data_IF_181264106404
#
_entry.id   IF_181264106404
#
_cell.length_a   1.000
_cell.length_b   1.000
_cell.length_c   1.000
_cell.angle_alpha   90.00
_cell.angle_beta   90.00
_cell.angle_gamma   90.00
#
_symmetry.space_group_name_H-M   'P 1'
#
loop_
_entity.id
_entity.type
_entity.pdbx_description
1 polymer ?
#
# COMPACT_ATOMS: atom_id res chain seq x y z
N UNK A 1 12.73 31.33 20.90
CA UNK A 1 12.88 29.40 21.49
C UNK A 1 12.47 28.94 20.60
N UNK A 2 13.17 27.74 19.82
CA UNK A 2 12.29 26.92 19.28
C UNK A 2 10.97 25.99 20.11
N UNK A 3 10.43 25.62 19.45
CA UNK A 3 9.42 24.62 20.41
C UNK A 3 9.71 22.93 19.80
N UNK A 4 10.20 22.23 20.54
CA UNK A 4 10.45 20.95 20.32
C UNK A 4 8.91 20.53 19.79
N UNK A 5 9.31 19.83 18.38
CA UNK A 5 7.90 19.02 18.12
C UNK A 5 7.90 17.87 18.35
N UNK A 6 7.27 17.07 19.08
CA UNK A 6 7.15 15.82 19.20
C UNK A 6 6.13 15.04 18.64
N UNK A 7 6.71 14.29 17.52
CA UNK A 7 5.48 13.33 16.61
C UNK A 7 5.17 12.26 17.49
N UNK A 8 3.82 11.68 16.97
CA UNK A 8 3.12 10.80 17.88
C UNK A 8 3.14 9.97 16.83
N UNK A 9 2.74 8.85 16.63
CA UNK A 9 2.63 7.82 16.26
C UNK A 9 1.12 8.38 14.79
N UNK A 10 0.26 8.95 15.23
CA UNK A 10 -0.99 9.62 14.68
C UNK A 10 -0.60 10.32 13.45
N UNK A 11 1.02 10.79 13.73
CA UNK A 11 1.51 12.47 12.66
C UNK A 11 1.96 11.07 11.60
N UNK A 12 2.10 10.02 11.49
CA UNK A 12 2.98 9.05 10.37
C UNK A 12 1.39 8.38 9.96
N UNK A 13 1.50 8.56 8.42
CA UNK A 13 0.86 6.95 7.92
C UNK A 13 2.07 6.47 6.58
N UNK A 14 1.58 5.13 6.36
CA UNK A 14 2.37 4.25 5.52
C UNK A 14 1.69 4.17 4.29
N UNK A 15 2.41 4.89 3.37
CA UNK A 15 1.95 5.24 2.29
C UNK A 15 1.85 3.92 1.00
N UNK A 16 2.88 3.15 1.11
CA UNK A 16 3.71 2.43 0.39
C UNK A 16 3.73 0.97 0.77
N UNK A 17 2.69 0.01 0.72
CA UNK A 17 2.72 -1.20 1.40
C UNK A 17 2.40 -2.30 0.05
N UNK A 18 3.14 -2.98 0.74
CA UNK A 18 2.66 -4.76 -0.20
C UNK A 18 1.87 -5.55 0.71
N UNK A 19 1.06 -6.31 0.46
CA UNK A 19 0.72 -7.43 1.45
C UNK A 19 0.46 -8.47 0.83
N UNK A 20 0.21 -9.86 1.19
CA UNK A 20 0.25 -10.99 0.74
C UNK A 20 -0.29 -11.20 -0.62
N UNK A 21 -1.27 -10.33 -1.40
CA UNK A 21 -1.95 -10.26 -2.62
C UNK A 21 -0.87 -9.61 -3.51
N UNK A 22 0.22 -9.16 -3.42
CA UNK A 22 1.47 -8.90 -4.24
C UNK A 22 2.37 -9.92 -4.00
N UNK A 23 1.97 -11.27 -4.90
CA UNK A 23 2.40 -12.32 -5.13
C UNK A 23 4.24 -12.00 -5.28
N UNK A 24 5.09 -12.87 -4.96
CA UNK A 24 6.68 -13.07 -4.53
C UNK A 24 7.37 -12.32 -3.71
N UNK A 25 6.65 -11.10 -3.26
CA UNK A 25 7.20 -9.87 -2.80
C UNK A 25 6.66 -9.28 -1.86
N UNK A 26 5.04 -9.83 -1.58
CA UNK A 26 4.07 -9.81 -0.51
C UNK A 26 4.39 -10.80 0.46
N UNK A 27 4.88 -10.44 1.94
CA UNK A 27 4.21 -11.31 2.82
C UNK A 27 3.33 -11.41 3.96
N UNK A 28 3.09 -9.77 4.51
CA UNK A 28 2.12 -9.12 5.49
C UNK A 28 0.47 -9.61 4.50
N UNK A 29 0.33 -10.32 5.47
CA UNK A 29 -1.43 -10.41 5.42
C UNK A 29 -1.84 -9.28 5.71
N UNK A 30 -3.62 -9.08 5.35
CA UNK A 30 -3.92 -7.35 5.58
C UNK A 30 -4.69 -7.23 7.15
N UNK A 31 -5.18 -8.15 7.72
CA UNK A 31 -5.83 -8.44 9.42
C UNK A 31 -4.45 -7.85 10.05
N UNK A 32 -3.29 -8.40 9.76
CA UNK A 32 -1.89 -8.52 10.29
C UNK A 32 -1.29 -6.92 9.99
N UNK A 33 -1.26 -6.42 8.73
CA UNK A 33 -1.09 -4.94 8.97
C UNK A 33 -2.25 -3.93 9.42
N UNK A 34 -3.07 -4.24 9.42
CA UNK A 34 -4.69 -3.53 9.99
C UNK A 34 -4.19 -3.52 11.56
N UNK A 35 -4.36 -4.86 12.11
CA UNK A 35 -3.96 -4.88 13.85
C UNK A 35 -2.48 -3.95 14.19
N UNK A 36 -1.62 -3.85 13.44
CA UNK A 36 -0.14 -3.54 13.83
C UNK A 36 -0.41 -1.76 13.78
N UNK A 37 -1.43 -1.20 12.98
CA UNK A 37 -1.13 0.18 12.84
C UNK A 37 -2.25 0.63 13.86
N UNK A 38 -3.33 -0.50 14.21
CA UNK A 38 -4.31 -0.06 15.02
C UNK A 38 -3.63 0.41 16.75
N UNK A 39 -2.61 -1.35 16.78
CA UNK A 39 -1.62 -1.36 17.97
C UNK A 39 -1.10 -0.13 18.32
N UNK A 40 -0.19 0.71 17.25
CA UNK A 40 0.78 1.59 16.88
C UNK A 40 0.74 2.52 17.66
N UNK A 41 -1.18 2.92 16.96
CA UNK A 41 -1.69 4.19 17.22
C UNK A 41 -1.72 4.96 16.12
N UNK A 42 -1.39 4.60 14.81
CA UNK A 42 -1.70 5.20 13.47
C UNK A 42 -2.99 5.01 13.02
N UNK A 43 -3.41 6.47 12.33
CA UNK A 43 -4.99 6.44 12.55
C UNK A 43 -5.36 5.67 10.82
N UNK A 44 -4.43 5.72 9.97
CA UNK A 44 -4.63 5.30 8.55
C UNK A 44 -3.51 4.58 8.21
N UNK A 45 -3.71 3.59 6.70
CA UNK A 45 -2.71 3.03 6.44
C UNK A 45 -3.09 2.82 4.76
N UNK A 46 -2.15 2.80 3.76
CA UNK A 46 -2.46 2.42 2.69
C UNK A 46 -2.14 1.34 1.69
N UNK A 47 -2.79 0.31 1.48
CA UNK A 47 -2.56 -0.74 0.96
C UNK A 47 -2.04 -0.27 -1.16
N UNK A 48 -0.96 -0.78 -1.20
CA UNK A 48 -0.14 -0.43 -3.16
C UNK A 48 0.17 -1.69 -3.39
N UNK A 49 -0.13 -2.69 -3.59
CA UNK A 49 0.10 -4.28 -4.54
C UNK A 49 0.52 -3.80 -5.88
N UNK A 50 1.25 -4.47 -5.84
CA UNK A 50 2.09 -4.86 -7.14
C UNK A 50 0.74 -4.87 -8.27
N UNK A 51 0.29 -4.31 -9.58
CA UNK A 51 -0.35 -4.51 -10.75
C UNK A 51 -1.82 -4.94 -9.79
N UNK A 52 -2.46 -4.94 -8.76
CA UNK A 52 -3.92 -5.72 -8.43
C UNK A 52 -4.23 -5.00 -7.34
N UNK A 53 -5.48 -4.91 -7.06
CA UNK A 53 -6.62 -4.37 -6.72
C UNK A 53 -7.31 -5.35 -5.78
N UNK A 54 -6.56 -6.97 -5.37
CA UNK A 54 -7.50 -7.81 -4.50
C UNK A 54 -7.67 -8.10 -3.72
N UNK A 55 -6.57 -7.24 -2.85
CA UNK A 55 -6.57 -7.18 -1.29
C UNK A 55 -7.43 -6.16 -0.63
N UNK A 56 -8.21 -5.39 -1.49
CA UNK A 56 -8.15 -3.74 -1.15
C UNK A 56 -9.53 -4.11 -0.57
N UNK A 57 -10.52 -5.01 -1.06
CA UNK A 57 -11.89 -4.99 -0.16
C UNK A 57 -11.98 -5.59 1.35
N UNK A 58 -11.01 -6.73 1.57
CA UNK A 58 -10.56 -7.09 2.78
C UNK A 58 -9.61 -5.89 3.44
N UNK A 59 -8.99 -5.50 3.10
CA UNK A 59 -8.35 -4.01 3.68
C UNK A 59 -9.57 -2.89 3.94
N UNK A 60 -10.63 -2.73 3.55
CA UNK A 60 -11.81 -1.38 3.35
C UNK A 60 -12.58 -2.19 4.55
N UNK A 61 -12.77 -3.58 5.01
CA UNK A 61 -13.52 -4.07 5.68
C UNK A 61 -12.71 -4.28 6.94
N UNK A 62 -11.85 -4.49 6.81
CA UNK A 62 -10.57 -4.88 8.15
C UNK A 62 -10.29 -3.53 8.84
N UNK A 63 -10.27 -2.38 8.14
CA UNK A 63 -9.91 -0.84 8.40
C UNK A 63 -10.71 -0.72 9.04
N UNK A 64 -12.12 -0.70 8.35
CA UNK A 64 -13.45 -0.39 8.98
C UNK A 64 -13.71 -0.82 10.56
N UNK A 65 -13.91 -1.94 10.62
CA UNK A 65 -14.06 -2.53 11.58
C UNK A 65 -12.89 -2.23 12.52
N UNK A 66 -11.78 -1.88 12.78
CA UNK A 66 -10.47 -1.18 13.05
C UNK A 66 -10.63 0.15 13.55
N UNK A 67 -11.63 0.48 12.73
CA UNK A 67 -11.68 2.29 13.17
C UNK A 67 -10.47 2.93 12.52
N UNK A 68 -9.57 1.95 11.27
CA UNK A 68 -8.43 2.77 10.58
C UNK A 68 -9.13 3.11 9.66
N UNK A 69 -8.45 4.24 9.05
CA UNK A 69 -9.08 4.81 7.72
C UNK A 69 -8.45 3.89 6.59
N UNK A 70 -8.77 3.07 5.70
CA UNK A 70 -7.83 2.80 4.64
C UNK A 70 -7.71 3.65 3.43
N UNK A 71 -6.29 3.80 2.97
CA UNK A 71 -6.29 4.50 1.70
C UNK A 71 -5.80 3.08 0.72
N UNK A 72 -6.62 3.12 -0.26
CA UNK A 72 -6.86 2.41 -1.10
C UNK A 72 -5.86 2.71 -2.53
N UNK A 73 -4.74 2.30 -2.98
CA UNK A 73 -3.99 2.10 -3.98
C UNK A 73 -3.71 0.95 -4.75
N UNK A 74 -2.60 1.40 -5.70
CA UNK A 74 -2.43 0.53 -6.78
C UNK A 74 -0.81 0.80 -7.14
N UNK A 75 -0.02 0.07 -7.17
CA UNK A 75 1.62 0.62 -7.37
C UNK A 75 1.35 -0.10 -9.27
N UNK A 76 0.93 1.02 -9.84
CA UNK A 76 0.78 0.21 -11.46
C UNK A 76 2.25 0.12 -12.04
N UNK A 77 2.06 -0.53 -13.23
CA UNK A 77 3.25 -0.32 -13.69
C UNK A 77 3.02 0.48 -15.04
N UNK A 78 4.45 0.96 -15.25
CA UNK A 78 4.65 1.69 -16.71
C UNK A 78 4.71 1.11 -17.22
N UNK A 79 4.56 2.18 -18.76
CA UNK A 79 5.01 0.92 -19.78
C UNK A 79 6.68 1.68 -20.14
N UNK A 80 7.32 1.05 -20.92
CA UNK A 80 8.76 1.32 -21.04
C UNK A 80 8.43 2.40 -22.63
N UNK A 81 7.40 2.33 -23.18
CA UNK A 81 7.61 3.39 -24.48
C UNK A 81 6.07 4.22 -24.29
N UNK A 82 5.11 3.37 -24.86
CA UNK A 82 4.09 3.76 -24.94
C UNK A 82 2.96 3.15 -24.90
N UNK A 83 1.68 3.51 -24.53
CA UNK A 83 0.72 2.34 -24.61
C UNK A 83 0.28 1.36 -25.36
N UNK A 84 0.85 1.85 -26.66
CA UNK A 84 0.50 0.58 -27.80
C UNK A 84 1.97 -0.14 -28.14
N UNK A 85 2.94 0.03 -27.48
CA UNK A 85 3.83 -0.55 -27.96
C UNK A 85 3.51 -1.95 -26.60
N UNK A 86 4.23 -2.60 -27.73
CA UNK A 86 4.24 -4.83 -26.79
C UNK A 86 4.99 -5.09 -27.65
N UNK A 87 6.30 -4.80 -28.24
CA UNK A 87 7.15 -5.58 -28.55
C UNK A 87 8.37 -6.06 -27.36
N UNK A 88 8.18 -7.77 -27.50
CA UNK A 88 9.18 -8.69 -26.20
C UNK A 88 10.20 -7.81 -26.01
N UNK A 89 10.93 -7.62 -26.63
CA UNK A 89 12.27 -7.52 -27.05
C UNK A 89 12.32 -5.68 -26.04
N UNK A 90 11.54 -5.09 -26.36
CA UNK A 90 11.87 -3.61 -25.84
C UNK A 90 10.98 -3.59 -24.65
N UNK A 91 9.54 -3.89 -24.41
CA UNK A 91 8.43 -3.62 -24.23
C UNK A 91 8.20 -4.44 -22.80
N UNK A 92 9.04 -5.44 -22.36
CA UNK A 92 9.17 -6.35 -21.42
C UNK A 92 9.54 -6.09 -19.80
N UNK A 93 10.11 -4.79 -20.11
CA UNK A 93 10.02 -4.39 -18.45
C UNK A 93 9.23 -3.52 -17.79
N UNK A 94 9.14 -3.68 -16.65
CA UNK A 94 8.02 -3.01 -15.71
C UNK A 94 8.51 -2.17 -15.00
N UNK A 95 7.70 -0.96 -15.16
CA UNK A 95 8.18 0.23 -14.12
C UNK A 95 7.03 0.34 -13.37
N UNK A 96 7.62 0.83 -12.24
CA UNK A 96 6.54 1.13 -11.31
C UNK A 96 6.35 2.73 -10.89
#
# INVERSE_FOLDING_TARGET
MAEEVQLKASDFVHLHNHTHYSLLDGLTKVDELVGLVKETGMEAVAVTDHGTMSGLIELYKMAKDASVKPILGLEAYVAARNLEDRDPAYDKERFH
#
